data_IF_805791987470
#
_entry.id   IF_805791987470
#
_cell.length_a   1.000
_cell.length_b   1.000
_cell.length_c   1.000
_cell.angle_alpha   90.00
_cell.angle_beta   90.00
_cell.angle_gamma   90.00
#
_symmetry.space_group_name_H-M   'P 1'
#
loop_
_entity.id
_entity.type
_entity.pdbx_description
1 polymer ?
#
# COMPACT_ATOMS: atom_id res chain seq x y z
N UNK A 1 -0.91 -33.45 -2.15
CA UNK A 1 -1.62 -32.68 -2.44
C UNK A 1 -1.68 -31.49 -1.48
N UNK A 2 -1.31 -29.99 -1.43
CA UNK A 2 -1.07 -28.94 -0.69
C UNK A 2 -2.25 -28.22 -0.84
N UNK A 3 -2.39 -27.34 0.30
CA UNK A 3 -3.07 -26.05 0.98
C UNK A 3 -2.71 -25.38 1.42
N UNK A 4 -2.76 -24.07 1.03
CA UNK A 4 -1.74 -23.09 1.77
C UNK A 4 -2.87 -21.88 1.91
N UNK A 5 -2.93 -21.30 2.76
CA UNK A 5 -3.89 -19.93 3.48
C UNK A 5 -2.19 -18.78 3.91
N UNK A 6 -2.66 -17.29 3.72
CA UNK A 6 -1.70 -16.44 3.93
C UNK A 6 -2.53 -15.76 4.04
N UNK A 7 -2.95 -14.90 5.68
CA UNK A 7 -3.20 -13.42 5.21
C UNK A 7 -2.23 -12.49 5.94
N UNK A 8 -2.38 -11.22 4.87
CA UNK A 8 -1.41 -9.61 5.98
C UNK A 8 -2.81 -9.20 6.33
N UNK A 9 -1.98 -8.05 7.12
CA UNK A 9 -2.54 -6.99 7.71
C UNK A 9 -1.37 -6.40 8.26
N UNK A 10 -1.18 -4.68 7.49
CA UNK A 10 -0.44 -3.65 8.15
C UNK A 10 -1.43 -2.34 7.65
N UNK A 11 -0.79 -1.62 8.82
CA UNK A 11 -1.05 -0.13 8.78
C UNK A 11 0.31 0.99 8.76
N UNK A 12 0.38 1.74 7.49
CA UNK A 12 1.28 2.06 7.28
C UNK A 12 0.75 3.70 7.76
N UNK A 13 1.43 4.75 8.68
CA UNK A 13 1.44 5.96 8.69
C UNK A 13 2.28 6.77 8.07
N UNK A 14 1.78 8.25 7.26
CA UNK A 14 2.98 9.01 7.00
C UNK A 14 2.66 10.21 7.60
N UNK A 15 3.22 11.10 7.65
CA UNK A 15 3.10 12.59 7.56
C UNK A 15 4.34 12.96 7.23
N UNK A 16 3.98 14.82 6.71
CA UNK A 16 4.31 15.62 5.76
C UNK A 16 4.11 16.82 6.65
N UNK A 17 4.83 17.57 7.12
CA UNK A 17 4.90 19.30 8.10
C UNK A 17 6.01 20.12 6.73
N UNK A 18 5.40 21.05 6.13
CA UNK A 18 6.03 21.80 5.02
C UNK A 18 5.65 23.07 5.17
N UNK A 19 6.40 23.68 5.19
CA UNK A 19 5.68 25.46 5.16
C UNK A 19 6.99 26.17 4.37
N UNK A 20 6.12 27.26 3.74
CA UNK A 20 7.37 28.09 2.62
C UNK A 20 6.60 29.60 2.67
N UNK A 21 7.39 30.68 3.42
CA UNK A 21 7.15 31.53 3.39
C UNK A 21 8.43 32.69 2.61
N UNK A 22 7.11 33.78 2.09
CA UNK A 22 7.68 34.61 1.67
C UNK A 22 7.97 35.98 2.57
N UNK A 23 9.55 36.43 2.15
CA UNK A 23 10.34 37.34 2.59
C UNK A 23 9.84 37.96 2.78
N UNK A 24 10.08 39.29 1.73
CA UNK A 24 9.41 40.38 1.38
C UNK A 24 8.03 40.75 2.21
N UNK A 25 7.01 40.12 2.16
CA UNK A 25 5.74 40.37 2.99
C UNK A 25 5.58 39.67 3.86
N UNK A 26 6.55 39.03 4.74
CA UNK A 26 6.06 38.02 5.87
C UNK A 26 5.00 37.34 5.75
N UNK A 27 4.63 36.82 4.47
CA UNK A 27 3.41 36.09 4.40
C UNK A 27 3.69 34.68 4.09
N UNK A 28 3.26 33.45 5.23
CA UNK A 28 2.85 32.06 5.08
C UNK A 28 2.22 31.89 3.65
N UNK A 29 2.67 31.17 2.69
CA UNK A 29 2.17 30.99 1.06
C UNK A 29 1.80 30.10 0.85
N UNK A 30 2.59 28.93 2.27
CA UNK A 30 2.21 27.22 1.97
C UNK A 30 2.07 26.75 3.39
N UNK A 31 1.29 26.12 3.37
CA UNK A 31 1.31 25.43 5.03
C UNK A 31 0.31 24.06 4.63
N UNK A 32 1.35 23.18 4.72
CA UNK A 32 0.84 21.59 4.26
C UNK A 32 1.41 20.51 5.72
N UNK A 33 0.26 20.42 6.62
CA UNK A 33 0.31 19.70 7.82
C UNK A 33 -0.80 18.43 7.25
N UNK A 34 0.03 17.28 6.52
CA UNK A 34 -0.76 16.07 5.82
C UNK A 34 -0.18 15.06 6.73
N UNK A 35 -1.55 14.14 6.87
CA UNK A 35 -1.29 12.91 7.50
C UNK A 35 -1.87 11.77 6.61
N UNK A 36 -1.39 11.28 6.42
CA UNK A 36 -1.77 9.24 5.78
C UNK A 36 -1.45 8.24 6.16
N UNK A 37 -2.95 7.72 6.96
CA UNK A 37 -3.19 6.54 7.22
C UNK A 37 -3.18 5.47 6.07
N UNK A 38 -2.80 4.29 5.74
CA UNK A 38 -2.59 3.53 4.70
C UNK A 38 -3.39 2.51 5.52
N UNK A 39 -3.89 1.82 5.17
CA UNK A 39 -4.30 0.06 5.96
C UNK A 39 -4.13 -1.00 4.47
N UNK A 40 -3.46 -1.79 4.84
CA UNK A 40 -3.81 -3.09 3.84
C UNK A 40 -3.99 -4.28 4.51
N UNK A 41 -4.52 -4.84 3.65
CA UNK A 41 -5.41 -5.97 4.09
C UNK A 41 -4.92 -7.12 2.72
N UNK A 42 -4.51 -8.06 3.13
CA UNK A 42 -4.60 -9.18 2.36
C UNK A 42 -4.51 -10.74 2.23
N UNK A 43 -5.36 -11.76 1.32
CA UNK A 43 -5.06 -13.15 1.84
C UNK A 43 -4.94 -13.94 0.37
N UNK A 44 -4.49 -14.67 0.36
CA UNK A 44 -3.80 -15.70 -0.57
C UNK A 44 -3.79 -16.73 -0.36
N UNK A 45 -5.18 -17.60 -0.85
CA UNK A 45 -5.33 -19.72 -0.98
C UNK A 45 -4.77 -20.17 -1.89
N UNK A 46 -4.04 -21.73 -1.85
CA UNK A 46 -3.49 -22.04 -2.51
C UNK A 46 -3.99 -23.64 -2.90
N UNK A 47 -4.29 -24.01 -3.53
CA UNK A 47 -4.05 -25.39 -3.62
C UNK A 47 -3.35 -26.42 -4.78
N UNK A 48 -2.54 -27.06 -4.47
CA UNK A 48 -1.65 -27.71 -5.57
C UNK A 48 -1.64 -29.29 -5.40
N UNK A 49 -1.70 -29.63 -6.73
CA UNK A 49 -1.61 -31.62 -6.76
C UNK A 49 -0.22 -31.73 -7.46
N UNK A 50 0.80 -32.03 -7.27
CA UNK A 50 1.86 -32.83 -7.23
C UNK A 50 1.95 -34.32 -7.82
N UNK A 51 2.12 -34.59 -8.59
CA UNK A 51 2.67 -35.57 -9.38
C UNK A 51 4.15 -35.95 -9.60
N UNK A 52 4.38 -37.51 -9.25
CA UNK A 52 5.95 -37.75 -9.03
C UNK A 52 5.99 -38.89 -10.44
N UNK A 53 7.02 -38.99 -11.09
CA UNK A 53 7.21 -39.91 -11.96
C UNK A 53 8.31 -40.27 -11.58
N UNK A 54 8.97 -41.08 -12.57
CA UNK A 54 10.47 -42.16 -12.34
C UNK A 54 11.26 -40.87 -12.82
N UNK A 55 11.45 -40.66 -14.24
CA UNK A 55 12.47 -38.84 -14.15
C UNK A 55 11.49 -37.76 -14.31
N UNK A 56 10.93 -37.39 -13.28
CA UNK A 56 10.68 -36.14 -12.47
C UNK A 56 9.80 -35.66 -11.61
N UNK A 57 9.11 -34.70 -11.38
CA UNK A 57 7.72 -33.96 -11.01
C UNK A 57 6.71 -32.93 -11.73
N UNK A 58 5.32 -32.78 -11.89
CA UNK A 58 4.41 -32.32 -12.17
C UNK A 58 3.94 -31.79 -11.46
N UNK A 59 3.84 -30.54 -11.18
CA UNK A 59 3.13 -29.74 -10.23
C UNK A 59 1.68 -28.94 -11.06
N UNK A 60 0.44 -28.95 -10.45
CA UNK A 60 -0.89 -28.52 -11.23
C UNK A 60 -1.45 -27.38 -10.11
N UNK A 61 -1.98 -26.26 -9.90
CA UNK A 61 -2.98 -25.91 -9.07
C UNK A 61 -3.49 -24.79 -9.22
N UNK A 62 -4.41 -24.16 -8.19
CA UNK A 62 -4.92 -22.85 -8.56
C UNK A 62 -4.82 -21.96 -7.14
N UNK A 63 -3.98 -20.53 -7.55
CA UNK A 63 -4.26 -19.25 -6.74
C UNK A 63 -5.31 -18.56 -7.07
N UNK A 64 -5.82 -18.17 -5.27
CA UNK A 64 -7.03 -16.85 -5.69
C UNK A 64 -6.25 -16.34 -4.18
N UNK A 65 -6.22 -14.79 -5.08
CA UNK A 65 -5.57 -13.45 -3.74
C UNK A 65 -6.56 -12.11 -3.64
N UNK A 66 -6.99 -11.73 -2.52
CA UNK A 66 -7.70 -10.53 -2.62
C UNK A 66 -6.31 -9.44 -2.04
N UNK A 67 -6.04 -8.65 -2.22
CA UNK A 67 -5.55 -7.09 -1.60
C UNK A 67 -6.48 -5.98 -1.60
N UNK A 68 -6.69 -5.44 -0.47
CA UNK A 68 -7.72 -4.37 0.11
C UNK A 68 -6.72 -3.24 0.53
N UNK A 69 -6.83 -2.11 -0.33
CA UNK A 69 -6.10 -0.63 0.40
C UNK A 69 -7.36 0.26 1.38
N UNK A 70 -7.04 -0.01 1.79
CA UNK A 70 -7.83 1.72 2.72
C UNK A 70 -7.03 3.23 3.05
N UNK A 71 -7.55 4.35 2.13
CA UNK A 71 -6.53 5.24 2.41
C UNK A 71 -7.16 6.56 3.67
N UNK A 72 -6.99 6.65 4.98
CA UNK A 72 -7.68 8.04 5.67
C UNK A 72 -6.30 8.68 5.57
N UNK A 73 -6.89 10.10 4.58
CA UNK A 73 -6.06 11.04 4.22
C UNK A 73 -6.52 12.16 5.27
N UNK A 74 -5.63 12.66 5.96
CA UNK A 74 -6.36 14.55 6.10
C UNK A 74 -5.04 15.53 5.74
N UNK A 75 -5.48 15.93 4.94
CA UNK A 75 -5.09 17.16 4.52
C UNK A 75 -4.41 17.23 2.83
N UNK A 76 -4.46 16.80 1.91
CA UNK A 76 -3.63 16.71 0.72
C UNK A 76 -3.61 18.16 -0.12
N UNK A 77 -2.47 19.83 -0.10
CA UNK A 77 -2.94 20.56 -0.31
C UNK A 77 -1.91 20.46 -1.61
N UNK A 78 -2.67 21.10 -2.60
CA UNK A 78 -1.90 21.14 -4.03
C UNK A 78 -0.99 22.54 -3.90
N UNK A 79 -0.05 22.29 -4.18
CA UNK A 79 0.81 23.79 -4.13
C UNK A 79 0.73 24.76 -5.75
N UNK A 80 0.02 25.39 -5.75
CA UNK A 80 -0.26 26.63 -6.59
C UNK A 80 0.94 27.39 -6.95
N UNK A 81 1.75 27.18 -7.78
CA UNK A 81 2.99 28.16 -7.59
C UNK A 81 2.25 29.25 -8.59
N UNK A 82 1.83 30.19 -8.28
CA UNK A 82 1.43 31.33 -9.38
C UNK A 82 2.64 32.33 -8.97
N UNK A 83 3.47 32.49 -10.51
CA UNK A 83 4.30 33.03 -11.05
C UNK A 83 4.21 34.71 -11.21
#
# INVERSE_FOLDING_TARGET
>A
MSINLIGSHYTTNSSQFDHEWRIADNVDIFNNDMNLKAKQTGIVGEIAHTHQFEKGKLSSGYRISNTAIANDLVNLLVRRITM
#
